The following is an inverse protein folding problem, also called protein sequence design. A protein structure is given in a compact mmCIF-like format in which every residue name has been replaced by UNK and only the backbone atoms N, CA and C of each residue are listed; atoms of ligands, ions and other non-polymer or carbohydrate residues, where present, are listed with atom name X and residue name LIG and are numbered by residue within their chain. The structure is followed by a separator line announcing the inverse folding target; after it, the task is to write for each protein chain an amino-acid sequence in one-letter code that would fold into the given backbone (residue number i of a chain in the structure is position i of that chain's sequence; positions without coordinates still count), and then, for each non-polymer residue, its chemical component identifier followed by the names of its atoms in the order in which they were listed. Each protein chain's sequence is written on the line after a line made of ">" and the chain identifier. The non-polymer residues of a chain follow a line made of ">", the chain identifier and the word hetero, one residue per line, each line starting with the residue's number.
data_IF_427353641172
#
_entry.id   IF_427353641172
#
_cell.length_a   1.000
_cell.length_b   1.000
_cell.length_c   1.000
_cell.angle_alpha   90.00
_cell.angle_beta   90.00
_cell.angle_gamma   90.00
#
_symmetry.space_group_name_H-M   'P 1'
#
loop_
_entity.id
_entity.type
_entity.pdbx_description
1 polymer ?
#
# COMPACT_ATOMS: atom_id res chain seq x y z
N UNK A 1 -2.30 -8.54 -22.27
CA UNK A 1 -2.05 -9.33 -20.64
C UNK A 1 -0.56 -8.91 -20.11
N UNK A 2 -0.64 -7.59 -19.85
CA UNK A 2 1.03 -7.53 -19.55
C UNK A 2 1.34 -8.22 -18.03
N UNK A 3 2.03 -9.33 -17.79
CA UNK A 3 1.79 -10.34 -16.35
C UNK A 3 2.48 -8.95 -15.48
N UNK A 4 2.15 -8.51 -14.64
CA UNK A 4 2.68 -7.46 -13.30
C UNK A 4 3.32 -8.41 -12.65
N UNK A 5 4.64 -8.32 -13.03
CA UNK A 5 5.74 -8.94 -12.80
C UNK A 5 6.11 -8.57 -11.34
N UNK A 6 5.67 -7.57 -10.37
CA UNK A 6 5.74 -7.55 -9.42
C UNK A 6 4.73 -8.22 -8.00
N UNK A 7 4.24 -8.94 -8.44
CA UNK A 7 3.71 -9.85 -7.82
C UNK A 7 4.29 -11.45 -7.81
N UNK A 8 4.90 -11.44 -8.43
CA UNK A 8 5.37 -13.06 -9.17
C UNK A 8 6.41 -13.63 -8.57
N UNK A 9 7.95 -13.32 -7.59
CA UNK A 9 8.74 -13.63 -7.17
C UNK A 9 9.10 -12.62 -6.05
N UNK A 10 9.49 -12.79 -4.65
CA UNK A 10 10.23 -12.34 -3.66
C UNK A 10 11.27 -11.15 -4.35
N UNK A 11 11.58 -9.63 -4.07
CA UNK A 11 13.08 -9.10 -4.67
C UNK A 11 13.69 -9.78 -3.40
N UNK A 12 14.94 -10.29 -4.12
CA UNK A 12 16.11 -10.51 -3.66
C UNK A 12 16.77 -9.86 -2.59
N UNK A 13 17.47 -9.80 -1.90
CA UNK A 13 17.95 -9.34 -0.23
C UNK A 13 18.87 -8.30 -1.29
N UNK A 14 19.45 -8.47 -2.34
CA UNK A 14 20.63 -7.73 -3.10
C UNK A 14 19.50 -6.64 -3.54
N UNK A 15 17.66 -6.36 -4.04
CA UNK A 15 17.39 -5.77 -5.16
C UNK A 15 16.34 -4.71 -3.83
N UNK A 16 16.55 -5.11 -2.63
CA UNK A 16 15.83 -4.59 -1.49
C UNK A 16 16.91 -3.66 -1.01
N UNK A 17 18.59 -4.30 -0.87
CA UNK A 17 19.33 -2.78 -1.01
C UNK A 17 19.27 -1.97 -1.55
N UNK A 18 19.59 -2.29 -2.96
CA UNK A 18 19.59 -2.09 -4.13
C UNK A 18 18.42 -0.66 -4.20
N UNK A 19 16.89 -0.64 -3.46
CA UNK A 19 16.10 0.00 -3.41
C UNK A 19 15.96 0.57 -1.94
N UNK A 20 16.56 0.59 -1.08
CA UNK A 20 17.31 1.26 -0.26
C UNK A 20 18.10 2.29 -0.58
N UNK A 21 19.37 1.85 -1.42
CA UNK A 21 20.19 2.38 -1.31
C UNK A 21 19.97 3.81 -2.09
N UNK A 22 18.98 3.61 -3.10
CA UNK A 22 18.00 4.80 -4.00
C UNK A 22 17.42 5.69 -2.95
N UNK A 23 16.65 5.17 -2.34
CA UNK A 23 16.08 6.10 -1.12
C UNK A 23 16.72 6.75 0.15
N UNK A 24 17.85 6.37 -0.23
CA UNK A 24 19.12 7.14 0.56
C UNK A 24 19.99 8.00 0.18
N UNK A 25 19.96 7.97 -1.26
CA UNK A 25 20.75 8.86 -2.15
C UNK A 25 19.66 9.91 -2.11
N UNK A 26 18.43 9.88 -1.88
CA UNK A 26 17.49 11.02 -2.57
C UNK A 26 17.68 12.53 -1.70
N UNK A 27 17.74 13.45 -2.38
CA UNK A 27 17.81 14.75 -1.83
C UNK A 27 17.58 15.08 -0.48
N UNK A 28 16.31 14.50 -0.18
CA UNK A 28 15.36 15.10 1.01
C UNK A 28 15.43 13.80 2.17
N UNK A 29 16.34 13.19 1.58
CA UNK A 29 16.56 11.98 2.95
C UNK A 29 16.94 12.23 4.08
N UNK A 30 16.45 11.98 5.24
CA UNK A 30 16.71 12.79 6.85
C UNK A 30 15.55 11.91 7.62
N UNK A 31 16.72 11.32 8.50
CA UNK A 31 15.99 10.96 9.77
C UNK A 31 15.02 9.48 8.62
N UNK A 32 15.65 8.68 8.07
CA UNK A 32 14.12 7.51 7.78
C UNK A 32 13.22 8.01 7.09
N UNK A 33 13.45 9.39 6.63
CA UNK A 33 12.02 9.79 5.53
C UNK A 33 12.63 10.76 4.51
N UNK A 34 11.55 10.26 3.33
CA UNK A 34 11.88 11.57 1.82
C UNK A 34 10.74 12.11 2.20
N UNK A 35 10.93 13.40 1.50
CA UNK A 35 9.43 14.13 1.12
C UNK A 35 8.70 13.58 -0.02
N UNK A 36 7.46 13.34 -0.08
CA UNK A 36 6.69 13.01 -0.60
C UNK A 36 6.81 12.82 -2.13
N UNK A 37 7.13 13.91 -2.85
CA UNK A 37 7.68 14.74 -3.91
C UNK A 37 8.46 13.93 -4.94
N UNK A 38 9.63 13.33 -3.48
CA UNK A 38 10.62 12.59 -4.46
C UNK A 38 10.25 11.09 -4.40
N UNK A 39 9.22 10.84 -4.34
CA UNK A 39 8.83 9.57 -4.21
C UNK A 39 8.85 9.02 -6.04
N UNK A 40 8.66 9.61 -7.20
CA UNK A 40 8.41 9.52 -8.22
C UNK A 40 10.06 9.34 -8.53
N UNK A 41 10.85 10.12 -8.36
CA UNK A 41 12.48 9.86 -8.70
C UNK A 41 12.50 8.84 -8.30
N UNK A 42 12.44 8.53 -7.04
CA UNK A 42 12.71 7.05 -6.53
C UNK A 42 12.08 5.57 -7.39
N UNK A 43 10.91 5.96 -7.66
CA UNK A 43 10.72 4.96 -9.20
C UNK A 43 10.70 4.85 -9.94
N UNK A 44 11.45 5.87 -10.93
CA UNK A 44 11.99 5.98 -11.86
C UNK A 44 13.58 5.44 -11.81
N UNK A 45 14.09 6.06 -10.68
CA UNK A 45 15.47 5.22 -10.58
C UNK A 45 15.56 4.03 -10.00
N UNK A 46 14.36 3.35 -9.64
CA UNK A 46 13.97 1.62 -9.24
C UNK A 46 14.05 0.79 -10.76
N UNK A 47 13.39 1.77 -11.78
CA UNK A 47 13.00 1.55 -13.09
C UNK A 47 11.53 0.95 -12.55
N UNK A 48 10.30 1.24 -11.58
CA UNK A 48 9.03 0.70 -11.35
C UNK A 48 8.38 2.04 -12.41
N UNK A 49 7.48 1.40 -13.23
CA UNK A 49 6.83 1.73 -14.23
C UNK A 49 5.58 2.74 -13.10
N UNK A 50 5.96 4.14 -13.09
CA UNK A 50 4.26 4.72 -12.45
C UNK A 50 3.99 5.68 -13.20
N UNK A 51 2.95 5.66 -13.44
CA UNK A 51 2.23 6.86 -13.53
C UNK A 51 1.99 7.95 -12.89
N UNK A 52 1.49 9.60 -13.57
CA UNK A 52 1.72 10.64 -12.63
C UNK A 52 0.10 10.41 -11.47
N UNK A 53 -0.82 9.69 -12.07
CA UNK A 53 -1.84 9.66 -11.30
C UNK A 53 -1.45 8.36 -9.92
N UNK A 54 -0.62 6.96 -10.23
CA UNK A 54 0.12 6.20 -9.36
C UNK A 54 0.59 7.39 -8.19
N UNK A 55 1.27 7.93 -8.61
CA UNK A 55 2.72 8.86 -8.27
C UNK A 55 2.26 9.63 -6.92
N UNK A 56 1.00 10.37 -7.70
CA UNK A 56 -0.12 11.40 -6.47
C UNK A 56 -0.86 10.81 -5.34
N UNK A 57 -1.32 9.37 -5.67
CA UNK A 57 -1.65 8.34 -4.93
C UNK A 57 -1.07 7.65 -3.41
N UNK A 58 0.29 7.21 -4.16
CA UNK A 58 1.70 6.91 -3.25
C UNK A 58 1.99 8.17 -2.13
N UNK A 59 1.99 8.92 -2.98
CA UNK A 59 1.97 10.27 -1.63
C UNK A 59 0.93 10.21 -0.47
N UNK A 60 -0.15 10.21 -0.74
CA UNK A 60 -1.31 9.66 0.28
C UNK A 60 -1.00 8.66 1.00
N UNK A 61 -0.56 7.62 0.30
CA UNK A 61 -0.60 6.28 0.87
C UNK A 61 0.42 6.18 1.98
N UNK A 62 1.56 6.81 1.90
CA UNK A 62 3.37 6.81 2.61
C UNK A 62 3.28 7.81 3.27
N UNK A 63 2.43 8.71 3.05
CA UNK A 63 2.08 9.78 4.19
C UNK A 63 1.96 9.63 5.99
N UNK A 64 3.27 10.22 6.26
CA UNK A 64 3.17 10.35 8.32
C UNK A 64 2.03 11.00 8.75
N UNK A 65 1.57 10.89 9.84
CA UNK A 65 0.65 11.47 10.30
C UNK A 65 1.26 12.72 11.16
N UNK A 66 2.37 12.94 11.37
CA UNK A 66 3.17 13.77 11.88
C UNK A 66 4.26 14.90 11.46
N UNK A 67 4.38 14.43 10.02
CA UNK A 67 5.20 15.17 9.38
C UNK A 67 4.19 16.03 7.80
N UNK A 68 4.67 17.07 7.73
CA UNK A 68 4.40 17.84 6.56
C UNK A 68 4.78 17.06 4.98
N UNK A 69 4.12 16.75 4.82
CA UNK A 69 4.54 16.05 3.20
C UNK A 69 5.72 15.08 3.23
N UNK A 70 6.10 14.45 4.02
CA UNK A 70 6.73 13.46 4.58
C UNK A 70 6.56 11.66 4.08
N UNK A 71 7.38 11.05 4.04
CA UNK A 71 6.81 9.29 3.50
C UNK A 71 8.24 8.92 4.42
N UNK A 72 7.72 7.60 5.00
CA UNK A 72 8.69 6.56 5.83
C UNK A 72 9.39 6.02 4.80
N UNK A 73 10.52 5.79 4.85
CA UNK A 73 11.01 5.23 3.92
C UNK A 73 11.35 3.25 4.26
N UNK A 74 10.85 3.47 5.90
CA UNK A 74 10.51 2.07 6.16
C UNK A 74 9.26 1.44 5.86
N UNK A 75 8.40 2.51 5.75
CA UNK A 75 7.03 1.53 5.29
C UNK A 75 6.98 1.49 3.70
N UNK A 76 7.97 2.40 2.98
CA UNK A 76 8.25 1.78 1.64
C UNK A 76 8.83 0.52 1.58
N UNK A 77 9.77 0.25 2.11
CA UNK A 77 10.79 -1.15 1.92
C UNK A 77 9.75 -2.30 2.60
N UNK A 78 8.80 -1.70 3.67
CA UNK A 78 8.10 -3.17 4.25
C UNK A 78 6.87 -3.12 2.80
N UNK A 79 6.39 -2.45 2.18
CA UNK A 79 5.73 -2.88 0.87
C UNK A 79 6.66 -3.73 0.11
N UNK A 80 7.45 -2.82 -0.27
CA UNK A 80 8.69 -3.69 -1.20
C UNK A 80 8.94 -5.64 -0.71
N UNK A 81 8.96 -5.45 0.49
CA UNK A 81 9.17 -6.53 1.65
C UNK A 81 8.30 -7.61 1.13
N UNK A 82 7.08 -7.14 1.30
CA UNK A 82 5.59 -7.61 1.45
C UNK A 82 5.12 -8.12 0.19
N UNK A 83 5.68 -7.74 -1.24
CA UNK A 83 5.10 -7.99 -2.29
C UNK A 83 5.04 -9.19 -2.69
N UNK A 84 5.61 -9.72 -2.39
CA UNK A 84 5.85 -11.33 -3.02
C UNK A 84 5.00 -12.71 -2.06
N UNK A 85 4.52 -12.19 -1.17
CA UNK A 85 3.89 -12.89 -0.03
C UNK A 85 2.79 -11.90 0.27
N UNK A 86 1.33 -12.59 -0.49
CA UNK A 86 0.35 -11.54 -0.65
C UNK A 86 -0.71 -11.50 0.67
N UNK A 87 -0.30 -12.29 1.46
CA UNK A 87 -1.13 -12.21 2.90
C UNK A 87 0.28 -11.14 3.76
N UNK A 88 0.87 -11.05 3.57
CA UNK A 88 1.82 -9.84 4.63
C UNK A 88 1.64 -8.74 3.43
N UNK A 89 1.48 -8.47 2.21
CA UNK A 89 1.01 -7.35 1.58
C UNK A 89 -0.51 -6.84 1.83
N UNK A 90 -1.06 -7.66 1.56
CA UNK A 90 -2.71 -7.31 2.19
C UNK A 90 -2.67 -7.01 3.55
N UNK A 91 -2.29 -7.22 4.43
CA UNK A 91 -1.57 -6.71 5.72
C UNK A 91 -1.48 -5.68 5.94
N UNK A 92 -0.17 -5.54 5.52
CA UNK A 92 0.61 -4.16 4.96
C UNK A 92 -0.95 -3.13 4.39
N UNK A 93 -1.19 -3.09 3.59
CA UNK A 93 -2.12 -2.38 2.63
C UNK A 93 -3.31 -2.56 3.94
N UNK A 94 -4.46 -3.30 4.42
CA UNK A 94 -5.16 -2.87 5.39
C UNK A 94 -4.38 -1.73 6.71
N UNK A 95 -2.94 -2.28 6.82
CA UNK A 95 -2.68 -1.37 7.50
C UNK A 95 -2.28 -0.05 7.21
N UNK A 96 -2.42 0.13 6.29
CA UNK A 96 -2.65 2.00 5.64
C UNK A 96 -3.90 2.20 5.62
N UNK A 97 -4.47 1.26 5.50
CA UNK A 97 -5.78 2.17 5.30
C UNK A 97 -6.49 2.74 6.69
N UNK A 98 -6.07 1.85 7.85
CA UNK A 98 -5.55 2.39 9.34
C UNK A 98 -4.97 3.51 9.12
N UNK A 99 -5.54 4.49 9.27
CA UNK A 99 -4.98 5.76 9.15
C UNK A 99 -4.73 6.52 10.67
N UNK A 100 -5.90 6.26 11.96
CA UNK A 100 -5.88 6.54 12.96
C UNK A 100 -4.83 5.46 13.78
N UNK A 101 -4.75 4.46 13.12
CA UNK A 101 -4.10 3.47 14.65
C UNK A 101 -4.96 2.52 15.22
N UNK A 102 -5.41 2.63 15.22
CA UNK A 102 -6.87 2.05 16.20
C UNK A 102 -7.19 0.63 15.81
N UNK A 103 -6.88 -0.04 14.75
CA UNK A 103 -7.04 -1.56 14.64
C UNK A 103 -8.05 -1.86 13.85
N UNK A 104 -9.10 -1.00 13.17
CA UNK A 104 -10.20 -0.83 13.10
C UNK A 104 -10.21 0.35 12.26
N UNK A 105 -11.17 -0.59 10.44
CA UNK A 105 -11.01 0.28 9.37
C UNK A 105 -12.25 0.97 9.62
N UNK A 106 -12.43 2.64 9.81
CA UNK A 106 -13.67 2.87 9.38
C UNK A 106 -14.22 3.19 7.99
N UNK A 107 -15.13 3.83 7.70
CA UNK A 107 -16.11 3.97 6.23
C UNK A 107 -14.76 5.57 5.59
N UNK A 108 -14.53 5.96 6.07
CA UNK A 108 -13.38 6.93 5.62
C UNK A 108 -12.15 6.41 5.07
N UNK A 109 -11.14 5.80 6.20
CA UNK A 109 -10.37 4.93 6.17
C UNK A 109 -10.63 4.12 4.56
N UNK A 110 -11.64 3.30 5.16
CA UNK A 110 -12.12 2.75 3.51
C UNK A 110 -11.84 3.13 2.38
N UNK A 111 -12.99 4.39 2.36
CA UNK A 111 -12.83 5.02 1.25
C UNK A 111 -11.83 5.73 0.56
N UNK A 112 -10.97 6.27 1.70
CA UNK A 112 -9.64 7.08 1.04
C UNK A 112 -9.00 5.55 0.96
N UNK A 113 -8.73 4.44 1.31
CA UNK A 113 -7.74 3.44 0.45
C UNK A 113 -7.98 2.87 -0.31
N UNK A 114 -9.09 2.45 -0.86
CA UNK A 114 -10.00 2.11 -1.72
C UNK A 114 -9.71 3.26 -3.39
N UNK A 115 -9.51 4.12 -2.74
CA UNK A 115 -9.29 5.85 -3.74
C UNK A 115 -7.82 5.76 -3.80
N UNK A 116 -6.83 5.30 -3.32
CA UNK A 116 -5.54 4.97 -3.11
C UNK A 116 -5.45 3.93 -4.21
N UNK A 117 -5.59 2.73 -4.31
CA UNK A 117 -5.52 1.54 -4.48
C UNK A 117 -6.27 1.49 -6.26
N UNK A 118 -7.12 2.07 -6.38
CA UNK A 118 -8.17 1.94 -7.90
C UNK A 118 -6.57 3.38 -8.43
N UNK A 119 -6.09 3.96 -7.85
CA UNK A 119 -5.26 4.74 -8.67
C UNK A 119 -4.09 3.74 -9.04
N UNK A 120 -3.35 2.81 -7.99
CA UNK A 120 -2.66 2.13 -7.78
C UNK A 120 -2.55 0.96 -9.30
N UNK A 121 -3.73 0.18 -8.98
CA UNK A 121 -4.12 -0.37 -9.88
C UNK A 121 -5.41 -0.52 -10.40
N UNK A 122 -5.95 -0.25 -11.50
CA UNK A 122 -7.17 -0.05 -12.14
C UNK A 122 -8.62 -1.45 -11.43
N UNK A 123 -7.66 -2.33 -12.07
CA UNK A 123 -8.14 -4.11 -11.99
C UNK A 123 -7.53 -4.68 -11.42
N UNK A 124 -7.07 -4.26 -10.10
CA UNK A 124 -6.74 -5.08 -8.28
C UNK A 124 -8.26 -5.03 -7.79
N UNK A 125 -8.78 -4.24 -7.75
CA UNK A 125 -10.42 -3.97 -7.50
C UNK A 125 -11.60 -4.59 -8.63
N UNK A 126 -11.28 -4.51 -9.73
CA UNK A 126 -12.42 -4.89 -11.16
C UNK A 126 -13.68 -4.79 -10.73
N UNK A 127 -14.55 -5.33 -10.76
CA UNK A 127 -15.75 -5.61 -10.42
C UNK A 127 -16.11 -5.90 -8.95
N UNK A 128 -15.49 -6.51 -8.38
CA UNK A 128 -14.92 -6.46 -6.72
C UNK A 128 -14.70 -5.41 -5.80
N UNK A 129 -14.13 -4.27 -6.31
CA UNK A 129 -14.15 -3.47 -5.41
C UNK A 129 -15.24 -2.18 -5.58
N UNK A 130 -16.50 -2.62 -6.39
CA UNK A 130 -17.49 -1.50 -6.33
C UNK A 130 -18.00 -2.41 -5.03
N UNK A 131 -17.85 -3.24 -3.79
CA UNK A 131 -18.04 -3.29 -2.64
C UNK A 131 -18.53 -2.30 -2.10
N UNK A 132 -19.14 -1.34 -1.49
CA UNK A 132 -19.61 -0.78 -0.37
C UNK A 132 -19.19 -1.29 0.80
N UNK A 133 -19.00 -0.08 1.83
CA UNK A 133 -18.16 -0.43 3.36
C UNK A 133 -18.95 -1.30 3.83
N UNK A 134 -20.29 -1.16 3.84
CA UNK A 134 -21.19 -2.36 4.72
C UNK A 134 -21.40 -3.90 4.26
N UNK A 135 -20.87 -4.14 2.74
CA UNK A 135 -21.34 -4.97 2.33
C UNK A 135 -19.70 -5.77 2.42
N UNK A 136 -18.68 -4.93 2.45
CA UNK A 136 -17.13 -5.64 2.70
C UNK A 136 -17.28 -5.97 4.05
N UNK A 137 -17.85 -5.39 5.46
CA UNK A 137 -17.85 -6.03 6.41
C UNK A 137 -18.72 -6.83 6.72
N UNK A 138 -20.24 -7.27 5.88
CA UNK A 138 -20.95 -8.70 5.64
C UNK A 138 -20.16 -9.69 5.33
N UNK A 139 -18.77 -9.42 4.93
CA UNK A 139 -18.01 -10.13 3.90
C UNK A 139 -17.10 -10.39 4.98
N UNK A 140 -16.53 -10.00 5.75
CA UNK A 140 -14.74 -9.81 5.98
C UNK A 140 -14.84 -10.02 7.57
N UNK A 141 -16.00 -9.15 8.43
CA UNK A 141 -16.29 -9.61 9.57
C UNK A 141 -16.55 -10.91 9.91
N UNK A 142 -15.47 -11.66 10.27
CA UNK A 142 -15.51 -13.35 10.97
C UNK A 142 -15.82 -13.11 12.20
N UNK A 143 -14.94 -12.10 13.08
CA UNK A 143 -15.45 -12.15 14.61
C UNK A 143 -17.10 -11.73 14.71
N UNK A 144 -18.25 -11.18 13.98
CA UNK A 144 -19.30 -10.64 14.34
C UNK A 144 -19.30 -9.51 15.21
N UNK A 145 -18.34 -9.23 15.02
CA UNK A 145 -18.11 -7.57 15.93
C UNK A 145 -18.87 -6.45 15.44
N UNK A 146 -19.22 -6.21 14.07
CA UNK A 146 -19.96 -5.64 13.26
C UNK A 146 -19.14 -4.55 12.72
N UNK A 147 -17.84 -4.36 12.67
CA UNK A 147 -16.72 -3.29 12.51
C UNK A 147 -16.06 -4.32 11.25
N UNK A 148 -14.84 -3.86 10.82
CA UNK A 148 -13.97 -3.74 9.93
C UNK A 148 -12.38 -4.19 10.78
N UNK A 149 -11.97 -5.56 11.05
CA UNK A 149 -10.38 -5.14 11.43
C UNK A 149 -9.50 -4.85 10.00
N UNK A 150 -8.30 -4.55 10.91
CA UNK A 150 -7.22 -4.56 9.67
C UNK A 150 -6.75 -5.76 9.03
N UNK A 151 -6.84 -6.61 10.32
CA UNK A 151 -6.64 -8.44 9.95
C UNK A 151 -7.59 -9.37 9.07
N UNK A 152 -9.12 -8.85 9.02
CA UNK A 152 -9.89 -9.10 8.58
C UNK A 152 -9.87 -8.88 7.28
N UNK A 153 -9.79 -7.33 6.86
CA UNK A 153 -9.59 -7.20 5.83
C UNK A 153 -8.34 -7.69 4.46
N UNK A 154 -7.23 -7.70 5.38
CA UNK A 154 -5.57 -8.32 5.22
C UNK A 154 -6.78 -9.68 4.66
N UNK A 155 -7.15 -10.35 5.71
CA UNK A 155 -7.67 -11.97 5.21
C UNK A 155 -8.24 -12.21 4.06
N UNK A 156 -9.67 -11.25 4.02
CA UNK A 156 -10.21 -10.94 2.65
C UNK A 156 -9.79 -10.46 1.35
N UNK A 157 -8.77 -10.07 1.19
CA UNK A 157 -8.50 -9.50 0.25
C UNK A 157 -7.10 -10.54 -0.09
N UNK A 158 -6.51 -11.43 0.53
CA UNK A 158 -5.85 -12.70 0.22
C UNK A 158 -6.80 -13.48 -0.33
N UNK A 159 -7.81 -13.80 0.00
CA UNK A 159 -8.84 -14.33 -0.13
C UNK A 159 -9.18 -14.22 -1.68
N UNK A 160 -9.35 -12.58 -1.85
CA UNK A 160 -9.48 -12.35 -3.42
C UNK A 160 -9.01 -12.99 -4.44
N UNK A 161 -7.46 -12.89 -4.67
CA UNK A 161 -6.58 -13.60 -5.46
C UNK A 161 -6.20 -14.59 -5.55
N UNK A 162 -6.99 -15.59 -4.85
CA UNK A 162 -6.81 -17.24 -4.68
C UNK A 162 -7.68 -17.57 -5.96
#
# INVERSE_FOLDING_TARGET
>A
MSESHILAKPFTPQELENLKSILRNLPSYKDNTIHNSEYITFCNAAGIPTTPEQAEAYKNYFRVPRGDDLCSVNDIMKVFESLHDIKAYCLTVAKHFDKNGDGEISMEEYDAGVAAMKAFDPDLFGEKGKLGFDELIKKADKNNDGKLQVEELAAWFSNMQN
#
